data_IF_843829513838
#
_entry.id   IF_843829513838
#
_cell.length_a   1.000
_cell.length_b   1.000
_cell.length_c   1.000
_cell.angle_alpha   90.00
_cell.angle_beta   90.00
_cell.angle_gamma   90.00
#
_symmetry.space_group_name_H-M   'P 1'
#
loop_
_entity.id
_entity.type
_entity.pdbx_description
1 polymer ?
#
# COMPACT_ATOMS: atom_id res chain seq x y z
N UNK A 1 -5.51 -7.10 -7.49
CA UNK A 1 -4.18 -5.90 -7.79
C UNK A 1 -2.98 -6.45 -8.47
N UNK A 2 -2.35 -6.63 -9.13
CA UNK A 2 -1.07 -6.70 -9.17
C UNK A 2 -0.33 -5.44 -8.51
N UNK A 3 1.03 -5.74 -8.91
CA UNK A 3 2.15 -4.63 -8.28
C UNK A 3 2.10 -3.22 -9.42
N UNK A 4 1.50 -3.38 -10.66
CA UNK A 4 1.70 -2.12 -11.10
C UNK A 4 0.25 -1.59 -11.17
N UNK A 5 -0.65 -1.79 -11.03
CA UNK A 5 -1.57 -1.43 -10.35
C UNK A 5 -1.73 -0.59 -9.20
N UNK A 6 -1.09 -1.40 -8.10
CA UNK A 6 -0.98 -0.72 -6.62
C UNK A 6 -0.22 0.39 -6.79
N UNK A 7 0.71 0.52 -7.43
CA UNK A 7 2.35 1.53 -7.79
C UNK A 7 1.32 2.48 -8.92
N UNK A 8 0.55 2.44 -9.56
CA UNK A 8 -0.34 3.51 -10.54
C UNK A 8 -1.21 4.18 -9.46
N UNK A 9 -1.83 3.28 -8.42
CA UNK A 9 -3.00 3.80 -7.77
C UNK A 9 -2.27 4.72 -6.13
N UNK A 10 -0.98 4.05 -5.85
CA UNK A 10 -0.76 5.02 -5.03
C UNK A 10 0.08 6.07 -5.19
N UNK A 11 1.24 6.22 -6.43
CA UNK A 11 1.21 7.18 -7.54
C UNK A 11 0.29 8.38 -7.28
N UNK A 12 -0.89 8.28 -7.97
CA UNK A 12 -2.00 9.23 -7.83
C UNK A 12 -2.56 9.57 -6.71
N UNK A 13 -2.51 9.00 -5.82
CA UNK A 13 -2.81 9.55 -4.76
C UNK A 13 -1.83 9.92 -3.83
N UNK A 14 -0.65 9.96 -3.21
CA UNK A 14 0.31 11.03 -3.18
C UNK A 14 1.71 11.56 -3.96
N UNK A 15 0.95 11.84 -5.51
CA UNK A 15 1.63 12.40 -6.49
C UNK A 15 3.65 11.92 -6.31
N UNK A 16 3.67 10.59 -5.50
CA UNK A 16 5.60 9.70 -5.37
C UNK A 16 6.03 9.44 -6.82
N UNK A 17 7.14 9.71 -7.46
CA UNK A 17 7.42 8.84 -8.03
C UNK A 17 7.71 7.32 -7.90
N UNK A 18 7.66 6.70 -9.25
CA UNK A 18 7.39 5.43 -9.58
C UNK A 18 8.92 4.31 -8.47
N UNK A 19 9.91 4.81 -7.87
CA UNK A 19 11.21 4.73 -7.15
C UNK A 19 10.52 4.36 -5.60
N UNK A 20 9.66 5.38 -5.34
CA UNK A 20 9.56 5.58 -3.71
C UNK A 20 8.40 5.03 -3.52
N UNK A 21 7.12 4.72 -4.60
CA UNK A 21 5.68 3.86 -4.78
C UNK A 21 6.63 2.42 -4.69
N UNK A 22 7.99 1.83 -5.64
CA UNK A 22 8.09 0.47 -5.23
C UNK A 22 8.23 0.39 -4.19
N UNK A 23 9.15 1.44 -3.20
CA UNK A 23 9.46 1.10 -2.07
C UNK A 23 8.39 0.43 -0.63
N UNK A 24 7.62 1.48 -1.49
CA UNK A 24 5.89 1.44 -0.34
C UNK A 24 5.63 0.09 -0.42
N UNK A 25 5.40 -1.01 -1.76
CA UNK A 25 4.99 -1.66 -2.44
C UNK A 25 5.72 -2.90 -1.71
N UNK A 26 7.56 -2.61 -1.58
CA UNK A 26 8.18 -3.87 -0.46
C UNK A 26 8.02 -3.92 0.53
N UNK A 27 8.21 -2.85 1.05
CA UNK A 27 7.54 -2.88 2.78
C UNK A 27 5.62 -3.14 3.42
N UNK A 28 5.25 -2.89 2.05
CA UNK A 28 3.96 -3.71 2.29
C UNK A 28 3.49 -4.77 1.91
N UNK A 29 3.94 -5.53 1.03
CA UNK A 29 4.61 -6.74 0.66
C UNK A 29 5.19 -7.63 2.08
N UNK A 30 6.31 -7.21 2.01
CA UNK A 30 7.10 -7.55 3.25
C UNK A 30 6.21 -8.15 4.70
N UNK A 31 5.60 -6.82 5.01
CA UNK A 31 5.30 -6.46 6.27
C UNK A 31 3.78 -7.68 6.49
N UNK A 32 2.71 -8.09 5.24
CA UNK A 32 1.38 -7.94 4.91
C UNK A 32 1.44 -9.79 5.51
N UNK A 33 2.64 -10.05 4.91
CA UNK A 33 3.28 -11.66 4.71
C UNK A 33 3.14 -11.88 6.19
N UNK A 34 3.08 -11.10 7.26
CA UNK A 34 3.60 -11.87 8.41
C UNK A 34 2.69 -11.71 9.66
N UNK A 35 1.07 -11.27 9.58
CA UNK A 35 0.07 -11.80 9.94
C UNK A 35 -0.37 -10.79 11.24
N UNK A 36 -1.81 -10.59 11.99
CA UNK A 36 -2.21 -9.87 12.50
C UNK A 36 -1.36 -8.54 13.90
N UNK A 37 -0.83 -7.85 13.63
CA UNK A 37 -0.35 -6.56 14.16
C UNK A 37 0.70 -6.09 13.32
N UNK A 38 0.07 -5.53 12.52
CA UNK A 38 1.34 -4.95 10.84
C UNK A 38 1.52 -3.28 11.00
N UNK A 39 0.19 -2.92 11.73
CA UNK A 39 0.22 -1.14 11.52
C UNK A 39 1.82 -0.10 12.39
N UNK A 40 1.88 -1.15 13.60
CA UNK A 40 3.19 -0.18 13.63
C UNK A 40 3.97 -0.67 13.06
N UNK A 41 4.67 -1.51 12.86
CA UNK A 41 5.66 -2.28 11.95
C UNK A 41 6.06 -1.42 10.25
N UNK A 42 4.93 -1.49 9.58
CA UNK A 42 4.72 -0.34 8.72
C UNK A 42 5.21 0.71 8.36
N UNK A 43 4.15 1.28 9.69
CA UNK A 43 4.61 2.86 10.01
C UNK A 43 5.61 3.33 10.09
N UNK A 44 6.39 2.37 11.23
CA UNK A 44 8.26 2.38 11.57
C UNK A 44 8.79 2.31 10.41
N UNK A 45 8.87 1.19 9.38
CA UNK A 45 9.40 1.04 8.11
C UNK A 45 9.39 2.75 6.93
N UNK A 46 7.84 3.18 6.87
CA UNK A 46 8.11 4.50 6.64
C UNK A 46 8.44 5.61 6.94
N UNK A 47 8.84 5.72 8.17
CA UNK A 47 9.62 6.43 9.19
C UNK A 47 10.76 6.53 8.51
N UNK A 48 11.38 4.94 8.85
CA UNK A 48 12.57 4.79 8.63
C UNK A 48 13.32 4.43 7.41
N UNK A 49 12.47 4.18 6.20
CA UNK A 49 13.27 4.03 4.58
C UNK A 49 12.20 5.18 3.68
N UNK A 50 11.02 5.38 4.30
CA UNK A 50 10.42 7.06 3.34
C UNK A 50 11.02 7.84 3.89
N UNK A 51 11.84 8.15 5.09
CA UNK A 51 11.77 9.15 5.63
C UNK A 51 10.56 10.23 6.36
N UNK A 52 9.74 9.38 6.47
CA UNK A 52 7.98 10.22 7.00
C UNK A 52 8.33 10.88 8.31
N UNK A 53 7.73 11.66 8.54
CA UNK A 53 7.17 12.02 9.98
C UNK A 53 6.29 11.25 10.26
N UNK A 54 6.01 10.81 11.48
CA UNK A 54 4.61 10.29 11.82
C UNK A 54 3.06 10.53 11.36
N UNK A 55 3.06 11.54 11.63
CA UNK A 55 1.42 12.25 10.33
C UNK A 55 1.96 11.42 8.93
N UNK A 56 2.93 11.87 8.60
CA UNK A 56 2.77 11.67 6.68
C UNK A 56 2.74 10.13 7.14
N UNK A 57 3.68 8.91 7.98
CA UNK A 57 3.60 8.09 7.34
C UNK A 57 2.48 7.05 8.38
N UNK A 58 1.66 7.44 9.52
CA UNK A 58 0.24 7.23 9.38
C UNK A 58 -0.68 7.81 8.49
N UNK A 59 -0.90 8.91 7.72
CA UNK A 59 -1.64 8.91 6.42
C UNK A 59 -1.41 7.88 5.28
N UNK A 60 0.32 7.91 5.01
CA UNK A 60 -0.03 7.14 4.19
C UNK A 60 -0.01 5.68 3.82
N UNK A 61 0.10 4.82 5.81
CA UNK A 61 -0.74 3.70 5.85
C UNK A 61 -2.45 3.55 5.53
N UNK A 62 -2.68 4.67 6.19
CA UNK A 62 -4.26 4.71 5.69
C UNK A 62 -4.91 4.55 4.07
N UNK A 63 -3.18 5.74 3.08
CA UNK A 63 -3.90 5.54 1.98
C UNK A 63 -4.03 4.21 1.04
N UNK A 64 -2.70 3.55 1.65
CA UNK A 64 -1.96 2.15 1.51
C UNK A 64 -3.80 0.97 1.95
N UNK A 65 -3.70 0.89 3.22
CA UNK A 65 -4.88 0.34 3.25
C UNK A 65 -6.20 0.96 2.60
N UNK A 66 -6.63 1.96 1.95
CA UNK A 66 -7.93 1.95 1.28
C UNK A 66 -7.35 1.35 0.08
N UNK A 67 -7.12 1.55 -0.24
CA UNK A 67 -5.95 0.96 -1.78
C UNK A 67 -6.47 -0.40 -2.06
N UNK A 68 -5.61 -1.45 -1.56
CA UNK A 68 -6.15 -2.77 -0.99
C UNK A 68 -7.57 -3.50 -0.54
N UNK A 69 -7.99 -2.07 0.66
CA UNK A 69 -9.35 -2.79 0.75
C UNK A 69 -10.24 -2.53 -0.12
N UNK A 70 -10.19 -1.55 -1.39
CA UNK A 70 -11.51 -1.17 -2.44
C UNK A 70 -10.28 -1.99 -3.71
N UNK A 71 -9.41 -2.74 -3.69
CA UNK A 71 -9.53 -3.68 -4.41
C UNK A 71 -10.15 -5.09 -4.19
N UNK A 72 -9.98 -5.60 -2.81
CA UNK A 72 -10.69 -6.70 -2.09
C UNK A 72 -12.02 -6.77 -1.80
N UNK A 73 -12.50 -5.45 -1.84
CA UNK A 73 -13.87 -5.21 -2.19
C UNK A 73 -14.54 -5.35 -3.39
N UNK A 74 -13.52 -5.15 -4.87
CA UNK A 74 -14.05 -5.14 -5.82
C UNK A 74 -14.03 -6.36 -6.28
N UNK A 75 -13.09 -6.79 -6.38
CA UNK A 75 -12.74 -8.79 -6.10
C UNK A 75 -13.84 -9.46 -5.76
N UNK A 76 -14.62 -9.25 -4.35
CA UNK A 76 -15.61 -9.85 -3.86
C UNK A 76 -16.76 -9.24 -4.59
N UNK A 77 -17.10 -8.33 -5.01
CA UNK A 77 -18.11 -7.80 -5.65
C UNK A 77 -18.56 -8.57 -7.12
N UNK A 78 -17.12 -8.74 -8.17
CA UNK A 78 -17.08 -9.12 -9.17
C UNK A 78 -15.74 -10.60 -9.19
N UNK A 79 -16.31 -11.76 -8.58
CA UNK A 79 -15.68 -12.75 -8.34
C UNK A 79 -14.75 -13.53 -10.07
N UNK A 80 -15.74 -13.08 -11.00
CA UNK A 80 -15.54 -13.99 -12.40
C UNK A 80 -14.92 -12.86 -12.80
N UNK A 81 -14.76 -11.16 -13.09
CA UNK A 81 -14.36 -10.39 -13.69
C UNK A 81 -12.81 -10.68 -14.52
N UNK A 82 -12.40 -11.56 -15.18
CA UNK A 82 -10.82 -11.62 -15.26
C UNK A 82 -10.45 -10.44 -15.24
N UNK A 83 -8.87 -9.85 -15.41
CA UNK A 83 -7.93 -9.49 -15.14
C UNK A 83 -7.49 -9.39 -16.74
N UNK A 84 -8.50 -9.24 -17.63
CA UNK A 84 -7.43 -9.09 -19.07
C UNK A 84 -6.45 -7.90 -19.37
#
# INVERSE_FOLDING_TARGET
MNKSEFIKELSKQTSYNEERCNTINNIVEDTFIIGKKNKEKIIEKFEKQINLDENEANKLYEIVMRIIGTEIKNKLKHPFKSQD
#
